data_IF_567804028198
#
_entry.id   IF_567804028198
#
_cell.length_a   1.000
_cell.length_b   1.000
_cell.length_c   1.000
_cell.angle_alpha   90.00
_cell.angle_beta   90.00
_cell.angle_gamma   90.00
#
_symmetry.space_group_name_H-M   'P 1'
#
loop_
_entity.id
_entity.type
_entity.pdbx_description
1 polymer ?
#
# COMPACT_ATOMS: atom_id res chain seq x y z
N UNK A 1 16.57 3.26 10.64
CA UNK A 1 15.72 3.55 9.29
C UNK A 1 14.81 4.69 10.08
N UNK A 2 14.78 5.17 11.11
CA UNK A 2 14.42 5.95 10.93
C UNK A 2 14.51 7.53 10.67
N UNK A 3 16.00 8.20 10.29
CA UNK A 3 16.37 8.61 9.61
C UNK A 3 15.05 8.70 8.00
N UNK A 4 15.58 7.90 7.50
CA UNK A 4 15.08 7.92 6.00
C UNK A 4 13.66 7.69 6.38
N UNK A 5 12.70 7.35 7.04
CA UNK A 5 11.47 7.29 7.37
C UNK A 5 10.63 8.85 7.57
N UNK A 6 11.76 9.40 8.41
CA UNK A 6 11.62 11.08 8.80
C UNK A 6 11.49 11.93 7.42
N UNK A 7 12.74 11.98 6.46
CA UNK A 7 13.21 12.39 5.40
C UNK A 7 11.66 12.64 4.08
N UNK A 8 11.40 11.26 3.83
CA UNK A 8 10.47 10.96 2.88
C UNK A 8 8.79 11.40 3.55
N UNK A 9 8.73 11.12 4.92
CA UNK A 9 7.18 11.71 5.48
C UNK A 9 7.81 13.92 4.93
N UNK A 10 8.97 14.71 5.49
CA UNK A 10 8.86 15.54 5.23
C UNK A 10 8.78 16.08 3.60
N UNK A 11 9.16 15.09 2.68
CA UNK A 11 8.82 15.18 1.21
C UNK A 11 7.51 15.12 0.66
N UNK A 12 6.74 14.76 1.32
CA UNK A 12 5.22 14.51 1.38
C UNK A 12 4.48 15.57 1.93
N UNK A 13 4.87 16.04 3.34
CA UNK A 13 4.17 17.31 3.89
C UNK A 13 4.97 18.33 2.98
N UNK A 14 6.00 18.98 2.33
CA UNK A 14 6.44 20.14 1.63
C UNK A 14 5.73 19.60 -0.10
N UNK A 15 4.78 18.69 -0.09
CA UNK A 15 3.97 18.85 -1.48
C UNK A 15 4.81 18.04 -2.36
N UNK A 16 5.17 17.25 -2.73
CA UNK A 16 5.71 16.03 -2.99
C UNK A 16 4.22 15.10 -3.57
N UNK A 17 4.12 15.07 -4.24
CA UNK A 17 3.14 14.07 -4.44
C UNK A 17 3.78 12.37 -5.02
N UNK A 18 3.54 11.68 -4.52
CA UNK A 18 3.82 10.50 -4.71
C UNK A 18 3.25 9.31 -4.85
N UNK A 19 3.78 8.43 -5.34
CA UNK A 19 2.48 7.31 -5.99
C UNK A 19 3.06 6.12 -5.51
N UNK A 20 2.54 4.80 -5.47
CA UNK A 20 3.19 3.47 -5.09
C UNK A 20 2.41 2.47 -6.65
N UNK A 21 3.45 1.99 -7.42
CA UNK A 21 3.27 1.50 -8.80
C UNK A 21 3.67 0.31 -8.25
N UNK A 22 2.73 -0.68 -8.73
CA UNK A 22 2.68 -2.24 -8.60
C UNK A 22 3.42 -2.86 -9.69
N UNK A 23 4.91 -3.20 -9.97
CA UNK A 23 5.51 -4.04 -10.95
C UNK A 23 5.47 -5.48 -10.93
N UNK A 24 5.45 -6.33 -9.63
CA UNK A 24 5.60 -7.28 -9.89
C UNK A 24 4.81 -8.37 -10.56
N UNK A 25 4.17 -9.58 -10.01
CA UNK A 25 2.57 -10.00 -10.81
C UNK A 25 1.10 -9.74 -9.34
N UNK A 26 0.33 -9.90 -10.06
CA UNK A 26 -0.93 -9.56 -9.17
C UNK A 26 -1.82 -11.06 -9.39
N UNK A 27 -1.41 -11.84 -8.53
CA UNK A 27 -2.68 -13.18 -8.06
C UNK A 27 -1.98 -14.09 -9.14
N UNK A 28 -0.44 -14.36 -9.75
CA UNK A 28 -0.26 -14.79 -11.01
C UNK A 28 -0.13 -14.19 -12.13
N UNK A 29 -0.55 -13.22 -12.64
CA UNK A 29 -0.96 -12.34 -13.83
C UNK A 29 0.28 -11.74 -13.38
N UNK A 30 1.28 -11.48 -14.53
CA UNK A 30 2.33 -10.45 -14.39
C UNK A 30 1.86 -9.08 -14.93
N UNK A 31 2.48 -8.17 -14.35
CA UNK A 31 2.26 -6.82 -14.58
C UNK A 31 3.40 -6.35 -16.20
N UNK A 32 2.62 -6.03 -16.81
CA UNK A 32 3.12 -6.04 -17.99
C UNK A 32 4.34 -4.23 -18.10
N UNK A 33 5.24 -3.96 -18.85
CA UNK A 33 5.77 -2.68 -18.58
C UNK A 33 4.59 -1.86 -19.19
N UNK A 34 3.77 -2.21 -20.59
CA UNK A 34 3.01 -1.39 -20.98
C UNK A 34 1.46 -0.69 -19.72
N UNK A 35 1.36 -1.29 -18.74
CA UNK A 35 0.22 -0.68 -17.51
C UNK A 35 0.80 0.11 -16.77
N UNK A 36 2.36 -0.19 -16.17
CA UNK A 36 2.97 0.64 -14.94
C UNK A 36 3.66 2.36 -16.48
N UNK A 37 4.09 2.35 -17.40
CA UNK A 37 4.27 3.13 -18.49
C UNK A 37 2.86 3.89 -18.53
N UNK A 38 1.22 3.38 -19.07
CA UNK A 38 0.29 3.89 -19.22
C UNK A 38 0.11 4.54 -17.86
N UNK A 39 0.22 3.56 -16.06
CA UNK A 39 -0.14 4.78 -15.29
C UNK A 39 0.88 5.98 -15.10
N UNK A 40 2.14 6.35 -15.86
CA UNK A 40 2.84 6.94 -15.14
C UNK A 40 2.31 8.57 -16.42
N UNK A 41 2.08 8.05 -17.75
CA UNK A 41 1.25 8.70 -18.75
C UNK A 41 0.13 9.25 -18.30
N UNK A 42 -0.78 8.85 -17.73
CA UNK A 42 -1.78 9.51 -17.10
C UNK A 42 -2.10 10.30 -15.94
N UNK A 43 -0.74 10.04 -15.11
CA UNK A 43 -0.04 11.04 -14.22
C UNK A 43 0.17 12.48 -14.05
N UNK A 44 1.36 12.25 -15.54
CA UNK A 44 2.31 13.23 -15.66
C UNK A 44 0.86 13.74 -17.14
N UNK A 45 0.21 13.10 -17.64
CA UNK A 45 -1.16 13.95 -18.27
C UNK A 45 -2.33 14.40 -17.86
N UNK A 46 -2.36 14.37 -16.18
CA UNK A 46 -3.40 14.54 -15.42
C UNK A 46 -4.93 14.08 -16.05
N UNK A 47 -4.97 12.76 -16.06
CA UNK A 47 -6.19 11.97 -16.61
C UNK A 47 -6.32 10.84 -15.75
N UNK A 48 -4.94 10.59 -14.60
CA UNK A 48 -5.38 9.01 -13.89
C UNK A 48 -6.57 9.52 -13.08
N UNK A 49 -7.24 8.99 -13.16
CA UNK A 49 -8.66 8.74 -12.13
C UNK A 49 -8.30 8.24 -10.68
N UNK A 50 -8.26 8.64 -9.72
CA UNK A 50 -7.91 8.11 -8.43
C UNK A 50 -9.62 7.73 -7.56
N UNK A 51 -10.16 6.50 -7.20
CA UNK A 51 -11.02 7.00 -6.52
C UNK A 51 -10.30 5.91 -4.94
N UNK A 52 -11.05 6.10 -4.25
CA UNK A 52 -11.46 5.47 -2.83
C UNK A 52 -11.57 4.13 -2.94
N UNK A 53 -10.59 3.38 -2.31
CA UNK A 53 -10.72 2.18 -2.33
C UNK A 53 -10.83 1.43 -1.33
N UNK A 54 -12.33 0.83 -1.74
CA UNK A 54 -13.25 -0.46 -1.01
C UNK A 54 -13.44 0.60 0.45
N UNK A 55 -13.44 0.00 1.89
CA UNK A 55 -13.83 0.41 2.94
C UNK A 55 -12.32 1.75 3.79
N UNK A 56 -11.31 1.33 3.24
CA UNK A 56 -10.45 2.30 3.71
C UNK A 56 -9.94 3.82 3.85
N UNK A 57 -10.33 4.50 4.65
CA UNK A 57 -10.36 5.82 5.28
C UNK A 57 -9.97 6.73 4.43
N UNK A 58 -8.47 5.95 3.98
CA UNK A 58 -7.02 7.13 3.58
C UNK A 58 -6.46 6.32 2.18
N UNK A 59 -7.15 5.81 1.47
CA UNK A 59 -6.53 4.66 0.60
C UNK A 59 -7.16 5.25 -0.57
N UNK A 60 -6.79 5.17 -2.00
CA UNK A 60 -6.88 5.62 -2.98
C UNK A 60 -6.26 4.57 -4.00
N UNK A 61 -7.10 4.13 -5.25
CA UNK A 61 -6.23 3.63 -6.41
C UNK A 61 -6.48 3.83 -7.78
N UNK A 62 -6.20 3.59 -8.56
CA UNK A 62 -6.35 3.83 -9.71
C UNK A 62 -6.42 2.14 -10.54
N UNK A 63 -7.85 1.85 -10.97
CA UNK A 63 -8.31 0.23 -11.33
C UNK A 63 -7.59 0.48 -12.92
N UNK A 64 -7.15 -0.90 -12.76
CA UNK A 64 -6.63 -1.01 -14.31
C UNK A 64 -7.55 -2.40 -14.79
N UNK A 65 -8.59 -2.40 -15.78
CA UNK A 65 -9.73 -3.86 -16.53
C UNK A 65 -9.22 -4.99 -16.00
N UNK A 66 -7.37 -5.25 -16.11
CA UNK A 66 -6.40 -6.12 -16.52
C UNK A 66 -6.14 -6.52 -14.69
N UNK A 67 -6.45 -6.22 -13.81
CA UNK A 67 -6.63 -6.50 -12.26
C UNK A 67 -7.69 -6.70 -11.57
N UNK A 68 -8.10 -7.34 -11.23
CA UNK A 68 -9.16 -7.57 -9.90
C UNK A 68 -9.18 -7.11 -9.07
N UNK A 69 -9.49 -5.99 -8.22
CA UNK A 69 -8.83 -5.69 -7.27
C UNK A 69 -9.72 -5.48 -5.73
N UNK A 70 -11.00 -5.95 -6.45
CA UNK A 70 -12.57 -6.67 -4.88
C UNK A 70 -11.84 -7.33 -4.10
N UNK A 71 -11.62 -6.47 -3.65
CA UNK A 71 -12.13 -7.27 -1.69
C UNK A 71 -12.78 -8.23 -1.40
N UNK A 72 -13.77 -7.99 -2.02
CA UNK A 72 -14.85 -8.52 -1.90
C UNK A 72 -14.75 -10.50 -1.90
N UNK A 73 -13.57 -10.61 -3.25
CA UNK A 73 -12.82 -11.45 -3.47
C UNK A 73 -12.22 -12.44 -2.43
N UNK A 74 -12.38 -13.22 -1.84
CA UNK A 74 -12.18 -14.09 -0.29
C UNK A 74 -10.55 -14.64 -0.58
N UNK A 75 -10.33 -14.94 -1.54
CA UNK A 75 -9.06 -15.45 -2.17
C UNK A 75 -8.11 -14.12 -2.27
N UNK A 76 -8.19 -13.07 -2.40
CA UNK A 76 -7.66 -12.13 -2.76
C UNK A 76 -7.74 -10.98 -1.67
N UNK A 77 -8.58 -10.92 -1.19
CA UNK A 77 -8.74 -10.71 0.64
C UNK A 77 -7.90 -11.24 1.69
N UNK A 78 -7.99 -12.77 1.53
CA UNK A 78 -7.04 -13.44 2.49
C UNK A 78 -6.10 -13.32 1.69
N UNK A 79 -5.31 -13.38 0.63
CA UNK A 79 -3.64 -13.13 0.25
C UNK A 79 -3.38 -11.39 0.85
N UNK A 80 -4.16 -10.31 0.75
CA UNK A 80 -3.75 -8.92 1.09
C UNK A 80 -3.59 -8.78 2.08
N UNK A 81 -4.18 -9.36 2.81
CA UNK A 81 -4.37 -9.44 4.85
C UNK A 81 -3.28 -10.39 5.15
N UNK A 82 -3.02 -11.31 4.72
CA UNK A 82 -1.97 -12.27 5.03
C UNK A 82 -0.28 -11.09 4.76
N UNK A 83 -0.39 -10.43 3.53
CA UNK A 83 0.73 -9.62 3.55
C UNK A 83 0.61 -8.45 4.06
N UNK A 84 0.20 -7.90 4.64
CA UNK A 84 0.05 -6.83 5.31
C UNK A 84 0.39 -7.10 6.99
N UNK A 85 -0.01 -8.29 7.10
CA UNK A 85 0.09 -9.07 8.36
C UNK A 85 1.63 -9.01 8.57
N UNK A 86 1.96 -10.19 7.55
CA UNK A 86 3.95 -9.83 7.05
C UNK A 86 4.37 -8.63 7.59
N UNK A 87 4.19 -8.02 7.44
CA UNK A 87 4.50 -6.13 7.00
C UNK A 87 4.70 -5.68 8.74
N UNK A 88 3.59 -6.44 9.34
CA UNK A 88 3.26 -5.53 10.71
C UNK A 88 4.20 -6.23 11.31
N UNK A 89 4.14 -7.56 11.57
CA UNK A 89 5.24 -8.39 11.96
C UNK A 89 6.89 -7.93 11.75
N UNK A 90 7.17 -7.35 10.37
CA UNK A 90 8.81 -7.38 10.12
C UNK A 90 8.87 -5.87 10.74
N UNK A 91 8.04 -5.15 11.41
CA UNK A 91 8.08 -3.71 11.77
C UNK A 91 8.26 -4.26 12.97
N UNK A 92 7.07 -4.68 13.56
CA UNK A 92 7.64 -4.67 14.87
C UNK A 92 8.78 -5.53 15.23
N UNK A 93 9.06 -6.51 14.71
CA UNK A 93 10.79 -6.94 15.15
C UNK A 93 11.65 -6.19 15.08
N UNK A 94 11.74 -4.92 14.19
CA UNK A 94 12.35 -4.14 14.21
C UNK A 94 13.08 -3.07 15.53
N UNK A 95 12.07 -3.17 16.63
CA UNK A 95 12.07 -2.80 17.73
C UNK A 95 13.14 -3.22 19.01
N UNK A 96 13.08 -4.97 18.56
CA UNK A 96 14.56 -5.41 19.25
C UNK A 96 15.21 -6.06 18.49
N UNK A 97 15.51 -6.59 17.01
CA UNK A 97 16.55 -6.76 16.36
C UNK A 97 17.37 -5.98 16.01
N UNK A 98 18.71 -6.31 16.08
CA UNK A 98 19.98 -5.54 16.23
C UNK A 98 19.78 -4.49 16.84
N UNK A 99 19.10 -4.37 18.40
CA UNK A 99 19.14 -3.86 19.35
C UNK A 99 18.63 -2.83 18.91
N UNK A 100 17.81 -2.48 18.20
CA UNK A 100 16.42 -1.47 18.12
C UNK A 100 17.36 -0.41 16.77
N UNK A 101 18.26 -0.62 16.37
CA UNK A 101 18.60 -0.11 15.43
C UNK A 101 17.80 0.39 14.15
N UNK A 102 17.23 -0.53 13.63
CA UNK A 102 16.25 -0.17 12.10
C UNK A 102 14.86 -0.04 13.06
N UNK A 103 14.40 0.74 14.32
CA UNK A 103 13.40 0.78 14.64
C UNK A 103 13.02 1.97 14.10
N UNK A 104 11.29 1.79 13.71
CA UNK A 104 10.73 2.63 13.12
C UNK A 104 9.59 3.68 13.78
N UNK A 105 9.47 5.04 13.73
CA UNK A 105 8.36 5.74 14.26
C UNK A 105 7.23 4.85 14.73
N UNK A 106 6.47 5.12 15.39
CA UNK A 106 4.96 4.25 16.19
C UNK A 106 3.90 4.33 15.02
N UNK A 107 3.76 5.41 14.14
CA UNK A 107 2.67 6.08 13.13
C UNK A 107 3.10 4.80 11.93
N UNK A 108 4.41 4.48 11.58
CA UNK A 108 4.45 3.79 10.48
C UNK A 108 3.83 2.06 11.12
N UNK A 109 3.95 1.35 11.66
CA UNK A 109 3.59 0.44 12.58
C UNK A 109 1.75 0.57 12.54
N UNK A 110 1.17 1.87 13.26
CA UNK A 110 -0.19 1.94 12.97
C UNK A 110 -0.62 2.15 11.90
N UNK A 111 -0.02 2.57 10.54
CA UNK A 111 -0.43 2.72 9.79
C UNK A 111 -0.96 1.70 9.08
N UNK A 112 0.10 0.69 8.95
CA UNK A 112 -0.09 -0.75 8.62
C UNK A 112 -1.47 -1.56 9.37
N UNK A 113 -1.54 -1.45 10.62
CA UNK A 113 -2.47 -1.78 11.46
C UNK A 113 -3.71 -1.53 11.40
N UNK A 114 -4.25 -0.51 10.83
CA UNK A 114 -4.83 0.51 10.35
C UNK A 114 -5.76 -0.11 9.03
N UNK A 115 -4.65 -0.58 8.33
CA UNK A 115 -4.91 -0.89 7.04
C UNK A 115 -5.41 -2.15 7.00
N UNK A 116 -4.98 -3.19 8.01
CA UNK A 116 -5.89 -4.44 8.63
C UNK A 116 -6.90 -4.48 9.26
N UNK A 117 -7.06 -3.43 9.87
CA UNK A 117 -8.35 -3.37 10.65
C UNK A 117 -9.05 -3.09 9.73
N UNK A 118 -9.08 -2.28 8.71
CA UNK A 118 -9.98 -1.50 7.92
C UNK A 118 -10.95 -2.50 7.00
N UNK A 119 -9.63 -3.46 6.31
CA UNK A 119 -9.76 -4.47 5.52
C UNK A 119 -10.91 -5.75 6.11
N UNK A 120 -10.36 -6.11 7.28
CA UNK A 120 -10.97 -7.13 8.39
C UNK A 120 -12.43 -6.77 8.65
N UNK A 121 -12.76 -5.22 8.47
CA UNK A 121 -14.30 -4.37 9.20
C UNK A 121 -15.14 -4.79 7.44
N UNK A 122 -14.85 -4.98 6.52
CA UNK A 122 -15.25 -4.84 5.42
C UNK A 122 -16.24 -6.26 5.38
N UNK A 123 -16.18 -7.20 6.24
CA UNK A 123 -16.82 -8.48 6.36
C UNK A 123 -18.20 -8.35 7.08
N UNK A 124 -19.09 -7.53 7.47
CA UNK A 124 -20.48 -6.85 7.81
C UNK A 124 -21.33 -6.41 6.83
N UNK A 125 -21.42 -7.20 5.59
CA UNK A 125 -22.53 -6.87 5.64
C UNK A 125 -23.64 -8.60 5.12
#
# INVERSE_FOLDING_TARGET
>A
MEMDYTRFKQLIEDGVDCYILNTGAFMGKKVQPKHTLGIIEAIVEGKANFKKWANFSDIEIMELEDFDVNLNNEEYRQQFVARMNDRVQFISSRDTEKAGLDKLPSDALQALEKVVQEVSATVVV
#
